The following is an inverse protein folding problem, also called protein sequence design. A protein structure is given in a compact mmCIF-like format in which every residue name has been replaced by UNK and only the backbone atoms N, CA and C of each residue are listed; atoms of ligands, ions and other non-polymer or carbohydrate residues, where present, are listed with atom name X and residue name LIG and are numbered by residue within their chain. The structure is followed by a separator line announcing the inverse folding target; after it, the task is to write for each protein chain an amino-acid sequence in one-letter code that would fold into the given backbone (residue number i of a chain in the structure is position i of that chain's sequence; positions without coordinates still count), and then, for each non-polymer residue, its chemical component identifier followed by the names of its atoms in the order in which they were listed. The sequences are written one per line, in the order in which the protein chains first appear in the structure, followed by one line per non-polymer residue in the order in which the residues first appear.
data_IF_563810921265
#
_entry.id   IF_563810921265
#
_cell.length_a   1.000
_cell.length_b   1.000
_cell.length_c   1.000
_cell.angle_alpha   90.00
_cell.angle_beta   90.00
_cell.angle_gamma   90.00
#
_symmetry.space_group_name_H-M   'P 1'
#
loop_
_entity.id
_entity.type
_entity.pdbx_description
1 polymer ?
#
# COMPACT_ATOMS: atom_id res chain seq x y z
N UNK A 1 9.12 -9.53 -2.35
CA UNK A 1 8.60 -10.26 -3.34
C UNK A 1 8.02 -8.88 -4.50
N UNK A 2 8.14 -9.51 -5.50
CA UNK A 2 7.80 -8.43 -6.86
C UNK A 2 6.30 -8.80 -7.10
N UNK A 3 5.19 -7.91 -6.77
CA UNK A 3 3.82 -8.20 -6.77
C UNK A 3 3.34 -8.27 -8.57
N UNK A 4 4.42 -7.41 -9.33
CA UNK A 4 3.80 -7.28 -10.87
C UNK A 4 3.97 -8.79 -11.88
N UNK A 5 4.82 -9.77 -10.82
CA UNK A 5 5.21 -11.04 -11.56
C UNK A 5 3.54 -12.07 -11.40
N UNK A 6 2.98 -11.85 -10.15
CA UNK A 6 2.25 -12.75 -9.77
C UNK A 6 0.92 -12.79 -10.88
N UNK A 7 1.14 -13.37 -11.57
CA UNK A 7 0.47 -14.06 -12.89
C UNK A 7 -0.47 -15.38 -12.19
N UNK A 8 -0.58 -16.38 -11.21
CA UNK A 8 -1.15 -16.86 -11.20
C UNK A 8 -1.87 -16.60 -9.29
N UNK A 9 -3.30 -17.38 -9.15
CA UNK A 9 -3.64 -17.48 -8.09
C UNK A 9 -2.69 -18.17 -7.13
N UNK A 10 -2.05 -19.60 -7.50
CA UNK A 10 -1.24 -19.78 -6.35
C UNK A 10 -0.11 -19.34 -5.74
N UNK A 11 0.61 -18.61 -7.10
CA UNK A 11 2.11 -17.60 -6.56
C UNK A 11 1.08 -16.51 -5.65
N UNK A 12 0.41 -16.03 -6.15
CA UNK A 12 -0.34 -15.24 -5.22
C UNK A 12 -0.37 -15.33 -3.50
N UNK A 13 -1.20 -16.18 -3.69
CA UNK A 13 -1.52 -16.86 -2.39
C UNK A 13 -0.22 -17.24 -1.31
N UNK A 14 0.59 -18.16 -2.34
CA UNK A 14 2.40 -18.07 -1.64
C UNK A 14 2.66 -17.18 -1.07
N UNK A 15 2.28 -15.66 -1.88
CA UNK A 15 3.06 -14.43 -2.07
C UNK A 15 2.06 -14.13 -0.24
N UNK A 16 1.09 -13.97 -0.47
CA UNK A 16 0.89 -13.53 0.83
C UNK A 16 0.70 -14.00 2.10
N UNK A 17 0.82 -15.40 2.02
CA UNK A 17 1.09 -16.33 3.24
C UNK A 17 2.87 -15.33 3.98
N UNK A 18 3.33 -15.66 2.79
CA UNK A 18 4.63 -15.48 3.14
C UNK A 18 5.07 -13.80 3.59
N UNK A 19 3.97 -12.56 3.03
CA UNK A 19 3.90 -11.43 3.39
C UNK A 19 3.19 -11.49 5.02
N UNK A 20 2.27 -12.20 5.58
CA UNK A 20 1.41 -12.49 6.27
C UNK A 20 2.05 -12.68 7.66
N UNK A 21 3.08 -13.66 7.47
CA UNK A 21 3.88 -14.71 8.25
C UNK A 21 5.29 -13.43 8.55
N UNK A 22 5.81 -12.80 7.33
CA UNK A 22 6.84 -11.91 7.54
C UNK A 22 6.30 -10.63 8.38
N UNK A 23 4.81 -10.14 8.32
CA UNK A 23 4.32 -9.49 8.99
C UNK A 23 4.25 -9.35 10.67
N UNK A 24 4.43 -10.92 10.91
CA UNK A 24 4.52 -10.92 12.68
C UNK A 24 5.82 -11.34 13.16
N UNK A 25 6.94 -10.67 12.27
CA UNK A 25 7.79 -11.11 12.39
C UNK A 25 8.86 -9.61 12.32
N UNK A 26 8.87 -8.96 11.31
CA UNK A 26 9.67 -7.94 10.82
C UNK A 26 8.95 -6.91 11.64
N UNK A 27 9.90 -5.90 11.74
CA UNK A 27 9.68 -4.63 12.61
C UNK A 27 8.56 -3.07 11.60
N UNK A 28 9.53 -3.23 9.99
CA UNK A 28 9.19 -2.18 9.10
C UNK A 28 8.68 -3.45 7.95
N UNK A 29 7.81 -2.42 7.43
CA UNK A 29 7.53 -2.55 5.88
C UNK A 29 7.66 -1.52 4.84
N UNK A 30 8.40 -2.60 3.70
CA UNK A 30 8.64 -1.00 2.65
C UNK A 30 7.83 -1.42 1.23
N UNK A 31 7.13 -0.92 0.87
CA UNK A 31 6.24 -0.47 -0.71
C UNK A 31 6.91 0.21 -1.11
N UNK A 32 7.61 -0.25 -2.20
CA UNK A 32 8.14 0.37 -3.40
C UNK A 32 7.49 0.53 -4.45
N UNK A 33 6.87 1.52 -5.86
CA UNK A 33 6.20 1.57 -6.96
C UNK A 33 6.85 2.54 -7.82
N UNK A 34 6.61 2.41 -9.05
CA UNK A 34 7.40 3.43 -10.13
C UNK A 34 6.33 3.61 -11.03
N UNK A 35 5.30 4.71 -11.14
CA UNK A 35 4.14 4.91 -11.61
C UNK A 35 4.80 6.38 -12.76
N UNK A 36 4.18 6.73 -13.50
CA UNK A 36 3.69 7.73 -14.26
C UNK A 36 2.08 8.16 -14.26
N UNK A 37 1.67 9.23 -13.96
CA UNK A 37 -0.19 9.78 -13.32
C UNK A 37 -0.27 11.01 -14.28
N UNK A 38 -1.02 10.73 -15.29
CA UNK A 38 -0.76 12.15 -16.16
C UNK A 38 -1.63 13.70 -14.75
N UNK A 39 -1.67 14.49 -15.12
CA UNK A 39 -2.30 15.30 -14.34
C UNK A 39 -3.51 14.95 -13.80
N UNK A 40 -3.71 15.70 -12.18
CA UNK A 40 -4.69 15.44 -11.68
C UNK A 40 -4.94 14.26 -11.63
N UNK A 41 -4.98 13.15 -12.16
CA UNK A 41 -5.32 11.78 -11.94
C UNK A 41 -5.11 11.04 -11.07
N UNK A 42 -6.04 10.26 -10.57
CA UNK A 42 -5.21 9.65 -9.31
C UNK A 42 -5.53 8.36 -9.93
N UNK A 43 -5.21 7.18 -8.44
CA UNK A 43 -5.38 5.92 -8.57
C UNK A 43 -5.24 5.00 -7.21
N UNK A 44 -4.99 3.51 -7.00
CA UNK A 44 -4.97 2.92 -6.23
C UNK A 44 -3.14 2.06 -7.30
N UNK A 45 -2.46 2.15 -6.30
CA UNK A 45 -1.15 1.96 -6.86
C UNK A 45 -0.96 0.60 -6.26
N UNK A 46 -1.43 0.18 -4.77
CA UNK A 46 -1.42 -1.11 -4.39
C UNK A 46 -2.28 -0.92 -3.26
N UNK A 47 -2.93 -2.44 -2.96
CA UNK A 47 -3.90 -2.78 -2.26
C UNK A 47 -3.92 -4.05 -2.03
N UNK A 48 -4.10 -4.83 -0.69
CA UNK A 48 -4.69 -5.56 0.03
C UNK A 48 -6.48 -5.62 0.53
N UNK A 49 -7.44 -6.12 -0.22
CA UNK A 49 -8.34 -6.48 -0.06
C UNK A 49 -9.11 -8.22 0.65
N UNK A 50 -9.85 -8.09 1.53
CA UNK A 50 -10.60 -9.29 1.54
C UNK A 50 -11.50 -9.32 0.39
N UNK A 51 -11.46 -10.37 -0.12
CA UNK A 51 -11.96 -11.18 -1.29
C UNK A 51 -13.63 -10.93 -1.54
N UNK A 52 -14.62 -11.52 0.00
CA UNK A 52 -15.60 -11.69 0.52
C UNK A 52 -16.19 -10.70 0.35
N UNK A 53 -15.89 -9.52 1.01
CA UNK A 53 -16.74 -7.89 1.31
C UNK A 53 -15.44 -7.11 0.97
N UNK A 54 -15.30 -6.99 0.11
CA UNK A 54 -13.58 -5.95 -0.31
C UNK A 54 -13.19 -4.94 0.90
N UNK A 55 -13.31 -5.49 2.25
CA UNK A 55 -12.47 -4.52 3.29
C UNK A 55 -11.00 -4.76 3.10
N UNK A 56 -10.34 -3.42 3.27
CA UNK A 56 -9.45 -3.57 3.15
C UNK A 56 -8.22 -3.38 4.28
N UNK A 57 -7.43 -4.32 4.09
CA UNK A 57 -6.46 -4.27 4.61
C UNK A 57 -5.34 -3.49 4.71
N UNK A 58 -5.00 -3.10 4.09
CA UNK A 58 -4.04 -1.89 3.22
C UNK A 58 -4.14 -1.32 1.57
N UNK A 59 -4.11 -0.02 1.79
CA UNK A 59 -4.84 0.31 0.18
C UNK A 59 -3.80 1.55 0.38
N UNK A 60 -2.82 2.16 -0.57
CA UNK A 60 -2.15 3.50 -1.26
C UNK A 60 -2.57 3.40 -2.58
N UNK A 61 -3.10 5.17 -2.57
CA UNK A 61 -3.62 5.28 -3.53
C UNK A 61 -3.04 6.92 -3.80
N UNK A 62 -3.43 7.18 -5.03
CA UNK A 62 -2.24 8.73 -5.64
C UNK A 62 -3.49 9.55 -5.49
N UNK A 63 -3.80 10.61 -4.80
CA UNK A 63 -5.25 11.39 -5.54
C UNK A 63 -4.47 12.76 -5.97
N UNK A 64 -4.23 12.87 -7.39
CA UNK A 64 -3.59 13.48 -8.20
C UNK A 64 -4.05 15.26 -8.19
N UNK A 65 -5.28 15.19 -7.91
CA UNK A 65 -6.15 16.87 -7.48
C UNK A 65 -5.67 17.32 -6.56
N UNK A 66 -5.19 16.97 -5.37
CA UNK A 66 -4.54 17.44 -4.26
C UNK A 66 -3.17 17.19 -3.71
N UNK A 67 -2.59 16.68 -4.92
CA UNK A 67 -1.25 16.47 -4.73
C UNK A 67 -0.46 15.14 -3.58
N UNK A 68 -1.75 14.18 -3.21
CA UNK A 68 -1.48 13.66 -1.80
C UNK A 68 -1.56 11.93 -2.55
N UNK A 69 -0.40 11.38 -1.05
CA UNK A 69 -0.76 9.76 -1.21
C UNK A 69 -1.28 9.57 0.01
N UNK A 70 -2.40 8.96 -0.27
CA UNK A 70 -3.81 8.27 1.01
C UNK A 70 -3.44 6.74 1.42
N UNK A 71 -2.78 6.84 2.58
CA UNK A 71 -2.50 5.33 2.96
C UNK A 71 -3.64 5.20 3.61
N UNK A 72 -4.46 3.96 3.62
CA UNK A 72 -5.79 3.28 4.65
C UNK A 72 -5.46 2.03 4.65
N UNK A 73 -5.47 1.71 6.09
CA UNK A 73 -5.37 0.49 6.69
C UNK A 73 -6.27 0.40 7.54
N UNK A 74 -6.85 -1.64 8.19
CA UNK A 74 -7.41 -1.78 8.89
C UNK A 74 -6.61 -2.04 10.25
N UNK A 75 -7.19 -0.70 11.40
CA UNK A 75 -6.62 -0.80 12.80
C UNK A 75 -6.52 -2.41 13.52
N UNK A 76 -5.98 -2.37 14.25
CA UNK A 76 -6.24 -3.56 15.26
C UNK A 76 -7.93 -4.02 16.39
N UNK A 77 -8.30 -2.17 16.19
CA UNK A 77 -9.61 -2.46 16.87
C UNK A 77 -10.55 -2.93 15.88
N UNK A 78 -10.45 -3.36 14.41
CA UNK A 78 -11.18 -3.66 13.54
C UNK A 78 -11.64 -2.43 12.63
N UNK A 79 -11.27 -0.42 12.74
CA UNK A 79 -11.60 -0.15 12.12
C UNK A 79 -11.06 0.68 11.32
N UNK A 80 -10.87 1.45 9.88
CA UNK A 80 -10.17 1.77 9.02
C UNK A 80 -9.67 2.95 9.90
N UNK A 81 -8.48 3.35 9.39
CA UNK A 81 -7.56 4.61 9.74
C UNK A 81 -7.33 5.02 7.88
N UNK A 82 -6.85 6.09 7.83
CA UNK A 82 -6.77 6.81 7.02
C UNK A 82 -5.57 8.21 6.96
N UNK A 83 -4.65 8.07 6.30
CA UNK A 83 -3.40 9.11 6.35
C UNK A 83 -3.21 9.74 5.13
N UNK A 84 -3.24 11.02 5.09
CA UNK A 84 -3.01 11.67 4.04
C UNK A 84 -1.13 12.48 4.19
N UNK A 85 -0.34 11.92 3.06
CA UNK A 85 1.00 11.97 3.05
C UNK A 85 1.04 12.85 2.12
N UNK A 86 1.82 14.28 2.08
CA UNK A 86 1.36 15.02 1.08
C UNK A 86 2.93 14.93 -0.01
N UNK A 87 2.63 15.37 -1.18
CA UNK A 87 3.84 14.83 -2.10
C UNK A 87 3.35 15.83 -3.47
N UNK A 88 4.14 16.98 -3.33
CA UNK A 88 3.74 18.51 -4.51
C UNK A 88 3.87 17.69 -5.84
N UNK A 89 4.69 16.41 -6.19
CA UNK A 89 5.35 16.46 -7.79
C UNK A 89 4.41 14.91 -8.14
N UNK A 90 3.23 14.26 -7.61
CA UNK A 90 2.53 12.83 -7.53
C UNK A 90 2.24 12.85 -9.00
N UNK A 91 1.66 13.48 -9.56
CA UNK A 91 0.58 13.51 -10.27
C UNK A 91 1.01 14.36 -11.69
N UNK A 92 2.17 14.72 -12.16
CA UNK A 92 3.03 15.92 -13.18
C UNK A 92 2.96 15.25 -14.59
N UNK A 93 2.38 13.54 -14.76
CA UNK A 93 2.77 13.46 -15.91
C UNK A 93 4.16 12.97 -16.16
N UNK A 94 5.22 12.98 -15.24
CA UNK A 94 5.98 12.50 -14.94
C UNK A 94 6.47 11.41 -14.20
N UNK A 95 7.68 10.55 -14.60
CA UNK A 95 7.48 9.12 -13.78
C UNK A 95 8.22 9.38 -12.49
N UNK A 96 7.60 9.35 -11.70
CA UNK A 96 8.17 8.76 -10.27
C UNK A 96 8.48 7.57 -9.74
N UNK A 97 9.59 7.53 -8.75
CA UNK A 97 9.85 6.74 -7.87
C UNK A 97 9.17 6.68 -6.41
N UNK A 98 8.53 5.92 -6.12
CA UNK A 98 7.95 6.28 -4.62
C UNK A 98 8.35 4.85 -3.52
N UNK A 99 8.59 5.05 -2.37
CA UNK A 99 9.08 4.16 -1.21
C UNK A 99 8.01 4.66 -0.12
N UNK A 100 7.49 3.88 0.14
CA UNK A 100 6.23 4.27 1.61
C UNK A 100 7.05 3.14 2.35
N UNK A 101 7.57 3.68 3.49
CA UNK A 101 8.26 2.85 4.75
C UNK A 101 7.03 2.89 5.95
N UNK A 102 6.59 2.01 6.67
CA UNK A 102 5.79 1.61 7.69
C UNK A 102 6.84 0.91 8.84
N UNK A 103 6.59 1.57 9.56
CA UNK A 103 7.38 0.66 10.78
C UNK A 103 6.69 0.46 11.94
N UNK A 104 7.38 0.17 12.74
CA UNK A 104 6.76 -0.36 14.14
C UNK A 104 5.45 -0.53 14.08
N UNK A 105 5.26 -1.98 13.09
CA UNK A 105 4.20 -3.15 12.85
C UNK A 105 4.35 -4.28 14.27
N UNK A 106 5.27 -4.31 15.01
CA UNK A 106 5.32 -5.00 16.50
C UNK A 106 4.97 -3.99 17.29
N UNK A 107 5.10 -2.44 17.44
CA UNK A 107 4.95 -1.82 18.47
C UNK A 107 2.78 -1.80 18.97
N UNK A 108 2.83 -0.33 19.66
CA UNK A 108 1.90 -0.38 20.22
C UNK A 108 1.11 0.88 18.73
N UNK A 109 2.67 1.59 18.22
CA UNK A 109 1.94 2.53 17.36
C UNK A 109 2.70 2.43 16.10
N UNK A 110 2.44 2.62 15.06
CA UNK A 110 3.13 2.69 13.45
C UNK A 110 3.48 3.99 13.28
N UNK A 111 4.58 4.04 12.24
CA UNK A 111 4.98 5.09 11.84
C UNK A 111 4.85 5.43 10.32
N UNK A 112 4.58 6.21 9.35
CA UNK A 112 4.44 6.33 8.31
C UNK A 112 6.08 7.11 7.64
N UNK A 113 6.41 6.67 6.29
CA UNK A 113 8.00 7.75 6.03
C UNK A 113 7.27 7.54 4.37
N UNK A 114 6.85 8.66 3.60
CA UNK A 114 7.00 8.93 2.21
C UNK A 114 8.27 9.27 1.90
N UNK A 115 9.00 8.13 0.85
CA UNK A 115 10.03 9.40 -0.03
C UNK A 115 9.53 8.95 -1.58
N UNK A 116 10.21 9.98 -2.10
CA UNK A 116 9.66 10.29 -3.79
C UNK A 116 11.16 10.32 -4.55
N UNK A 117 11.50 9.87 -5.31
CA UNK A 117 12.65 10.08 -5.96
C UNK A 117 14.23 10.02 -4.91
N UNK A 118 13.96 9.15 -4.00
CA UNK A 118 14.95 8.95 -2.99
C UNK A 118 15.24 9.78 -1.51
N UNK A 119 14.24 11.06 -1.44
CA UNK A 119 13.88 11.77 -0.69
C UNK A 119 12.75 11.69 0.49
N UNK A 120 13.07 11.84 1.26
CA UNK A 120 11.90 11.83 2.66
C UNK A 120 11.05 13.58 2.18
N UNK A 121 9.82 13.26 1.73
CA UNK A 121 8.97 14.16 1.50
C UNK A 121 7.82 14.50 2.22
N UNK A 122 7.77 13.48 3.42
CA UNK A 122 6.28 13.80 4.16
C UNK A 122 6.82 11.97 5.75
N UNK A 123 5.91 12.60 6.43
CA UNK A 123 5.65 11.45 7.22
C UNK A 123 4.57 11.48 8.47
N UNK A 124 4.14 10.51 8.94
CA UNK A 124 3.46 11.09 10.32
C UNK A 124 4.02 9.65 11.08
N UNK A 125 3.84 10.00 12.55
CA UNK A 125 4.44 9.75 14.09
C UNK A 125 3.34 8.79 14.81
N UNK A 126 3.10 8.21 15.33
CA UNK A 126 2.07 7.77 16.27
C UNK A 126 0.51 7.43 15.84
N UNK A 127 1.00 6.67 14.96
CA UNK A 127 -0.44 6.21 14.45
C UNK A 127 -0.98 4.91 15.08
N UNK A 128 -2.03 4.75 15.13
CA UNK A 128 -2.52 3.20 15.38
C UNK A 128 -2.30 2.23 15.21
N UNK A 129 -1.57 1.36 15.48
CA UNK A 129 -1.31 -0.33 15.08
C UNK A 129 -2.19 -0.75 14.28
N UNK A 130 -1.73 -1.34 13.26
CA UNK A 130 -2.00 -2.41 12.07
C UNK A 130 -2.73 -3.25 12.59
N UNK A 131 -3.60 -3.67 12.12
CA UNK A 131 -3.90 -5.29 12.44
C UNK A 131 -3.36 -6.81 12.05
N UNK A 132 -2.59 -6.33 11.17
CA UNK A 132 -1.81 -7.98 10.44
C UNK A 132 -3.18 -8.19 9.07
N UNK A 133 -2.42 -9.24 8.41
CA UNK A 133 -3.29 -10.03 7.20
C UNK A 133 -3.84 -10.90 8.00
N UNK A 134 -5.20 -11.63 7.21
CA UNK A 134 -5.58 -12.85 7.88
C UNK A 134 -4.28 -14.25 7.67
N UNK A 135 -4.74 -15.36 8.75
CA UNK A 135 -3.92 -16.34 8.44
C UNK A 135 -4.35 -17.24 7.30
N UNK A 136 -5.32 -16.76 7.05
CA UNK A 136 -6.09 -17.56 5.32
C UNK A 136 -5.67 -16.58 3.71
N UNK A 137 -4.54 -17.13 3.17
CA UNK A 137 -3.85 -16.22 2.65
C UNK A 137 -4.54 -16.19 1.50
N UNK A 138 -5.59 -17.33 0.88
CA UNK A 138 -6.57 -17.16 -0.19
C UNK A 138 -7.71 -16.52 -0.16
N UNK A 139 -7.90 -15.98 0.85
CA UNK A 139 -9.23 -14.68 1.22
C UNK A 139 -8.68 -13.53 1.49
N UNK A 140 -7.47 -13.17 0.97
CA UNK A 140 -6.71 -11.71 0.01
C UNK A 140 -6.64 -11.61 -1.07
N UNK A 141 -7.17 -10.28 -1.19
CA UNK A 141 -6.84 -10.13 -2.94
C UNK A 141 -5.78 -8.92 -3.06
N UNK A 142 -5.20 -8.94 -4.24
CA UNK A 142 -4.11 -8.11 -4.45
C UNK A 142 -4.20 -7.42 -5.77
N UNK A 143 -4.36 -5.73 -5.68
CA UNK A 143 -4.90 -4.58 -6.29
C UNK A 143 -3.79 -4.05 -6.49
N UNK A 144 -3.34 -3.92 -8.18
CA UNK A 144 -2.13 -3.13 -8.27
C UNK A 144 -2.53 -2.12 -9.62
N UNK A 145 -2.04 -0.98 -9.41
CA UNK A 145 -2.31 0.34 -10.50
C UNK A 145 -2.21 -0.23 -11.63
N UNK A 146 -1.16 -1.32 -12.22
CA UNK A 146 -0.83 -2.15 -13.49
C UNK A 146 -2.23 -2.72 -13.59
N UNK A 147 -2.90 -3.87 -13.16
CA UNK A 147 -3.53 -4.72 -13.30
C UNK A 147 -4.65 -3.85 -13.37
N UNK A 148 -5.18 -2.56 -12.81
CA UNK A 148 -6.12 -1.79 -13.54
C UNK A 148 -5.89 -0.95 -14.48
N UNK A 149 -5.03 -0.71 -15.25
CA UNK A 149 -4.50 0.04 -16.38
C UNK A 149 -4.48 -1.35 -17.21
N UNK A 150 -3.98 -1.92 -17.05
CA UNK A 150 -4.26 -3.31 -18.10
C UNK A 150 -5.86 -3.62 -18.68
N UNK A 151 -6.70 -3.56 -17.96
CA UNK A 151 -7.89 -4.32 -17.73
C UNK A 151 -8.93 -2.57 -19.03
N UNK A 152 -8.38 -1.92 -19.13
CA UNK A 152 -8.61 -0.38 -19.81
C UNK A 152 -8.41 -0.79 -21.31
N UNK A 153 -6.99 -1.31 -21.78
CA UNK A 153 -6.64 -1.61 -22.94
C UNK A 153 -7.49 -2.96 -23.54
#
# INVERSE_FOLDING_TARGET
INILELNDARQTAAAIENLSGALQTIGDLYITSTFMLPPKLGGVLFGLYDKEDNKKYLEIAAVGKINKLLVRYLRSDGKAHAVNLQNPVLAEGRTQSLILRMSGLRRSHINLELYVNCRLVDSAQGLPSFVGLPSKAESVDVRTGQKSYARIQ
#
